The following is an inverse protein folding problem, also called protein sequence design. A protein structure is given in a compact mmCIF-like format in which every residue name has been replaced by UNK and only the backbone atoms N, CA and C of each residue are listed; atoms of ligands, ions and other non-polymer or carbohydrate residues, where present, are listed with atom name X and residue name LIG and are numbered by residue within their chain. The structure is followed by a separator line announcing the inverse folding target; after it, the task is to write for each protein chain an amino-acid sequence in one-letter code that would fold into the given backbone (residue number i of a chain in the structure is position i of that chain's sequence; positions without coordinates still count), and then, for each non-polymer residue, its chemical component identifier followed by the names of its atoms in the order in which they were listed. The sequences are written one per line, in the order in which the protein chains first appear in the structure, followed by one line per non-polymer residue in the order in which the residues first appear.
data_IF_693444466657
#
_entry.id   IF_693444466657
#
_cell.length_a   1.000
_cell.length_b   1.000
_cell.length_c   1.000
_cell.angle_alpha   90.00
_cell.angle_beta   90.00
_cell.angle_gamma   90.00
#
_symmetry.space_group_name_H-M   'P 1'
#
loop_
_entity.id
_entity.type
_entity.pdbx_description
1 polymer ?
#
# COMPACT_ATOMS: atom_id res chain seq x y z
N UNK A 1 28.30 -1.29 6.05
CA UNK A 1 27.76 0.01 5.70
C UNK A 1 26.52 0.13 4.82
N UNK A 2 26.57 0.71 3.53
CA UNK A 2 25.74 0.48 2.79
C UNK A 2 24.74 -0.92 2.76
N UNK A 3 25.27 -2.40 3.17
CA UNK A 3 24.51 -3.45 3.18
C UNK A 3 23.64 -3.32 4.26
N UNK A 4 23.89 -2.85 5.24
CA UNK A 4 23.45 -2.77 7.10
C UNK A 4 21.94 -1.77 6.37
N UNK A 5 22.21 -0.50 5.35
CA UNK A 5 21.18 0.39 5.52
C UNK A 5 20.07 -0.10 4.48
N UNK A 6 20.58 -0.64 2.96
CA UNK A 6 20.24 -1.53 2.29
C UNK A 6 18.85 -2.61 3.27
N UNK A 7 19.44 -3.40 3.59
CA UNK A 7 18.72 -4.06 4.72
C UNK A 7 17.84 -3.59 5.40
N UNK A 8 18.12 -3.06 6.31
CA UNK A 8 16.88 -2.03 7.14
C UNK A 8 15.94 -1.41 6.19
N UNK A 9 16.49 -1.18 5.38
CA UNK A 9 14.73 -0.60 4.15
C UNK A 9 14.07 -1.83 3.72
N UNK A 10 14.83 -2.81 3.20
CA UNK A 10 14.33 -3.67 2.57
C UNK A 10 13.20 -4.84 4.03
N UNK A 11 13.60 -4.93 5.33
CA UNK A 11 13.19 -4.90 6.60
C UNK A 11 11.74 -4.25 6.56
N UNK A 12 12.05 -2.84 6.78
CA UNK A 12 10.92 -2.25 6.93
C UNK A 12 9.96 -2.33 6.16
N UNK A 13 10.09 -2.23 4.81
CA UNK A 13 9.05 -2.46 3.74
C UNK A 13 8.14 -3.99 4.06
N UNK A 14 9.05 -4.74 4.34
CA UNK A 14 8.36 -6.04 4.31
C UNK A 14 7.24 -6.05 5.88
N UNK A 15 7.66 -5.76 6.74
CA UNK A 15 6.88 -5.35 7.93
C UNK A 15 5.96 -4.20 7.48
N UNK A 16 6.08 -3.38 6.79
CA UNK A 16 4.65 -2.56 6.82
C UNK A 16 4.01 -3.19 5.84
N UNK A 17 4.69 -3.76 4.83
CA UNK A 17 3.38 -4.92 4.06
C UNK A 17 2.82 -6.33 4.22
N UNK A 18 3.29 -6.43 5.52
CA UNK A 18 2.94 -7.95 6.75
C UNK A 18 2.37 -7.35 7.46
N UNK A 19 1.67 -6.08 7.94
CA UNK A 19 1.24 -5.43 8.50
C UNK A 19 -0.18 -4.64 8.24
N UNK A 20 0.07 -5.33 6.94
CA UNK A 20 -1.72 -4.92 6.32
C UNK A 20 -3.08 -5.02 6.81
N UNK A 21 -2.90 -6.57 7.14
CA UNK A 21 -3.98 -6.96 7.93
C UNK A 21 -4.31 -6.41 9.24
N UNK A 22 -3.46 -5.94 10.08
CA UNK A 22 -3.72 -5.92 11.19
C UNK A 22 -3.93 -4.27 11.35
N UNK A 23 -3.89 -3.67 10.06
CA UNK A 23 -3.95 -1.99 10.36
C UNK A 23 -5.04 -1.81 9.26
N UNK A 24 -5.79 -2.30 8.85
CA UNK A 24 -7.32 -2.63 7.77
C UNK A 24 -8.35 -1.18 8.78
N UNK A 25 -8.52 -1.17 9.84
CA UNK A 25 -9.46 -0.07 10.19
C UNK A 25 -8.82 0.84 10.27
N UNK A 26 -7.31 1.48 10.53
CA UNK A 26 -6.74 2.72 10.16
C UNK A 26 -6.25 2.71 8.96
N UNK A 27 -6.48 2.06 7.95
CA UNK A 27 -5.22 2.21 6.46
C UNK A 27 -5.10 3.44 5.81
N UNK A 28 -6.46 4.49 5.92
CA UNK A 28 -6.38 5.31 5.50
C UNK A 28 -5.10 6.47 6.20
N UNK A 29 -5.00 5.91 7.52
CA UNK A 29 -3.68 6.75 8.10
C UNK A 29 -1.97 6.47 7.76
N UNK A 30 -2.29 4.57 7.67
CA UNK A 30 -1.26 4.11 7.01
C UNK A 30 -0.83 4.20 5.94
N UNK A 31 -1.75 4.38 4.85
CA UNK A 31 -1.82 5.18 3.39
C UNK A 31 -1.06 6.81 3.49
N UNK A 32 -1.57 7.64 4.37
CA UNK A 32 -1.39 8.72 4.57
C UNK A 32 0.68 8.92 5.09
N UNK A 33 0.89 8.05 6.33
CA UNK A 33 2.43 7.93 6.87
C UNK A 33 2.83 7.44 5.15
N UNK A 34 2.95 6.31 4.46
CA UNK A 34 3.78 5.64 3.85
C UNK A 34 3.51 6.66 2.52
N UNK A 35 2.75 6.98 1.99
CA UNK A 35 3.08 8.13 1.08
C UNK A 35 3.96 8.71 1.14
N UNK A 36 4.03 9.85 2.46
CA UNK A 36 5.16 10.46 2.45
C UNK A 36 6.24 10.10 3.25
N UNK A 37 6.57 8.69 3.26
CA UNK A 37 7.62 7.90 3.51
C UNK A 37 8.14 7.72 2.74
N UNK A 38 9.86 8.28 2.29
CA UNK A 38 10.60 7.79 1.04
C UNK A 38 11.01 6.65 1.34
N UNK A 39 11.16 6.27 2.28
CA UNK A 39 11.59 4.80 2.11
C UNK A 39 10.18 3.70 1.96
N UNK A 40 8.99 4.16 2.04
CA UNK A 40 7.92 3.24 1.94
C UNK A 40 7.35 3.41 0.57
N UNK A 41 7.02 4.90 0.08
CA UNK A 41 6.63 5.59 -1.23
C UNK A 41 6.64 4.76 -2.47
N UNK A 42 7.74 4.23 -2.98
CA UNK A 42 8.02 3.44 -4.30
C UNK A 42 6.96 1.90 -3.92
N UNK A 43 7.21 1.34 -2.92
CA UNK A 43 6.33 0.70 -2.46
C UNK A 43 4.55 0.54 -3.81
N UNK A 44 4.51 0.08 -4.63
CA UNK A 44 2.90 -0.26 -5.68
C UNK A 44 2.03 -0.96 -4.42
N UNK A 45 0.58 0.15 -4.91
CA UNK A 45 -0.34 0.01 -3.89
C UNK A 45 -0.97 -1.23 -4.17
N UNK A 46 -0.97 -2.07 -5.30
CA UNK A 46 -1.57 -3.16 -5.39
C UNK A 46 -0.87 -4.48 -4.47
N UNK A 47 0.32 -3.98 -4.11
CA UNK A 47 1.47 -5.47 -3.83
C UNK A 47 0.95 -4.70 -2.38
N UNK A 48 0.95 -3.74 -1.93
CA UNK A 48 0.94 -3.85 -0.10
C UNK A 48 -0.51 -4.10 0.40
N UNK A 49 -1.95 -3.95 -1.07
CA UNK A 49 -3.19 -4.17 -0.76
C UNK A 49 -3.35 -6.06 -0.65
N UNK A 50 -2.44 -6.23 -1.67
CA UNK A 50 -2.59 -7.85 -1.95
C UNK A 50 -1.49 -9.27 -1.57
N UNK A 51 -0.58 -8.74 -1.46
CA UNK A 51 0.63 -9.30 -0.91
C UNK A 51 -0.07 -10.41 0.29
N UNK A 52 -0.36 -10.43 1.49
CA UNK A 52 -0.97 -11.20 2.28
C UNK A 52 -1.98 -12.12 1.84
N UNK A 53 -2.98 -11.88 0.89
CA UNK A 53 -3.50 -12.64 0.66
C UNK A 53 -5.07 -12.06 1.22
N UNK A 54 -5.07 -11.18 1.71
CA UNK A 54 -6.59 -10.82 2.25
C UNK A 54 -7.39 -9.64 0.62
N UNK A 55 -6.94 -9.52 0.74
CA UNK A 55 -7.72 -8.88 -0.95
C UNK A 55 -7.00 -9.94 -2.33
N UNK A 56 -8.24 -10.19 -2.94
CA UNK A 56 -7.75 -10.85 -4.25
C UNK A 56 -6.69 -10.08 -5.45
N UNK A 57 -5.95 -10.00 -5.92
CA UNK A 57 -4.94 -9.50 -6.84
C UNK A 57 -6.00 -9.23 -8.20
N UNK A 58 -6.53 -10.06 -8.75
CA UNK A 58 -7.57 -9.68 -10.07
C UNK A 58 -8.64 -7.96 -9.56
N UNK A 59 -9.67 -8.54 -8.60
CA UNK A 59 -10.10 -7.78 -8.07
C UNK A 59 -9.67 -6.45 -7.70
N UNK A 60 -8.53 -6.40 -6.98
CA UNK A 60 -7.51 -4.98 -6.34
C UNK A 60 -7.48 -4.64 -7.93
N UNK A 61 -6.80 -5.26 -9.15
CA UNK A 61 -6.32 -4.64 -9.91
C UNK A 61 -7.56 -4.28 -11.02
N UNK A 62 -8.16 -4.57 -11.12
CA UNK A 62 -9.58 -3.88 -11.34
C UNK A 62 -10.16 -2.96 -10.95
N UNK A 63 -10.09 -2.80 -9.23
CA UNK A 63 -10.65 -1.57 -8.73
C UNK A 63 -9.88 -0.46 -8.29
N UNK A 64 -8.28 -0.47 -8.98
CA UNK A 64 -7.56 0.12 -9.00
C UNK A 64 -7.91 1.34 -10.47
N UNK A 65 -7.89 0.23 -11.68
CA UNK A 65 -8.37 0.75 -12.89
C UNK A 65 -9.61 1.92 -12.43
N UNK A 66 -10.26 1.48 -12.32
CA UNK A 66 -11.72 2.05 -11.98
C UNK A 66 -11.80 3.28 -11.23
N UNK A 67 -10.87 3.90 -10.68
CA UNK A 67 -10.21 4.96 -9.78
C UNK A 67 -9.07 5.78 -10.21
N UNK A 68 -8.96 5.27 -11.42
CA UNK A 68 -7.63 5.74 -12.81
C UNK A 68 -6.42 5.68 -12.07
N UNK A 69 -6.10 4.37 -11.28
CA UNK A 69 -4.49 4.04 -11.21
C UNK A 69 -4.88 3.04 -11.69
N UNK A 70 -3.41 2.31 -11.41
CA UNK A 70 -3.13 0.87 -11.77
C UNK A 70 -2.57 -0.30 -11.51
N UNK A 71 -1.72 -1.73 -11.84
CA UNK A 71 -0.88 -2.26 -10.93
C UNK A 71 0.57 -1.64 -10.32
N UNK A 72 0.79 -0.61 -11.36
CA UNK A 72 2.34 -0.06 -11.26
C UNK A 72 2.13 0.95 -10.13
N UNK A 73 1.27 1.70 -10.40
CA UNK A 73 1.18 2.83 -9.05
C UNK A 73 1.11 2.87 -7.90
N UNK A 74 2.21 3.86 -7.56
CA UNK A 74 3.40 3.22 -5.87
C UNK A 74 2.25 4.49 -5.09
N UNK A 75 2.40 4.19 -3.90
CA UNK A 75 1.93 4.50 -2.61
C UNK A 75 2.62 6.09 -2.91
N UNK A 76 3.31 6.96 -3.47
CA UNK A 76 3.89 8.11 -3.48
C UNK A 76 2.50 8.60 -4.72
N UNK A 77 1.96 7.72 -5.40
CA UNK A 77 0.76 8.69 -6.36
C UNK A 77 -0.31 8.90 -5.84
N UNK A 78 -0.47 8.50 -4.27
CA UNK A 78 -1.78 8.90 -3.69
C UNK A 78 -2.37 10.10 -3.22
N UNK A 79 -3.40 10.61 -3.52
CA UNK A 79 -4.05 11.68 -2.78
C UNK A 79 -5.24 11.57 -1.74
N UNK A 80 -5.72 12.48 -0.93
CA UNK A 80 -7.11 12.80 0.10
C UNK A 80 -7.82 11.85 -0.83
N UNK A 81 -8.11 11.85 -2.09
CA UNK A 81 -9.60 11.25 -2.85
C UNK A 81 -8.89 9.82 -2.91
N UNK A 82 -7.49 9.38 -3.35
CA UNK A 82 -7.28 7.77 -4.09
C UNK A 82 -7.37 7.22 -2.04
N UNK A 83 -6.91 8.23 -1.51
CA UNK A 83 -6.53 7.45 0.13
C UNK A 83 -7.77 6.85 0.44
N UNK A 84 -9.47 7.85 0.16
CA UNK A 84 -10.67 7.43 0.99
C UNK A 84 -10.98 6.55 0.47
N UNK A 85 -11.00 6.52 -0.90
CA UNK A 85 -11.43 5.25 -2.30
C UNK A 85 -11.05 3.94 -1.80
N UNK A 86 -9.67 4.13 -2.00
CA UNK A 86 -8.84 2.28 -0.93
C UNK A 86 -9.42 2.18 0.21
N UNK A 87 -8.97 3.32 1.26
CA UNK A 87 -10.08 2.72 2.55
C UNK A 87 -11.04 2.44 2.24
N UNK A 88 -12.35 2.81 1.89
CA UNK A 88 -13.73 2.82 1.60
C UNK A 88 -13.26 0.78 1.16
N UNK A 89 -12.82 0.47 -0.16
CA UNK A 89 -12.68 -0.38 -0.66
C UNK A 89 -12.15 -1.75 0.42
N UNK A 90 -11.43 -1.56 1.10
CA UNK A 90 -10.33 -2.26 2.18
C UNK A 90 -11.52 -2.91 3.29
N UNK A 91 -12.17 -1.54 3.59
CA UNK A 91 -13.01 -2.22 4.79
C UNK A 91 -13.91 -2.18 4.49
N UNK A 92 -14.73 -2.67 3.21
CA UNK A 92 -15.68 -3.20 2.93
C UNK A 92 -15.67 -4.67 2.17
N UNK A 93 -14.12 -4.80 1.95
CA UNK A 93 -14.09 -6.34 1.59
C UNK A 93 -14.25 -7.53 2.40
#
# INVERSE_FOLDING_TARGET
MSDSYILEIKNKRKEFINSFEKNIEKIDNELIRASNDNQLNSIRIHKYLTETGVLGKVKTARFLDDIGLNEKSKLSDLNDNYIESISNYVKNS
#
